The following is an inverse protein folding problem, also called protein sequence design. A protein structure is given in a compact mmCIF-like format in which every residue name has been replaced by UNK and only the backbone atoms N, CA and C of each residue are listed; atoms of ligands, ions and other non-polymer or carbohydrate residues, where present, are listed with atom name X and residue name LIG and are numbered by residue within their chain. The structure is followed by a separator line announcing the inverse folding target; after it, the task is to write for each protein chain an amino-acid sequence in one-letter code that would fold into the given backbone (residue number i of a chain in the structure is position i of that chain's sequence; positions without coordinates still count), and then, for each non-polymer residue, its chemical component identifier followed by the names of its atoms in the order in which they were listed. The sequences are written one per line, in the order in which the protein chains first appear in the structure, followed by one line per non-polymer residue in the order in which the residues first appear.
data_IF_180269156048
#
_entry.id   IF_180269156048
#
_cell.length_a   1.000
_cell.length_b   1.000
_cell.length_c   1.000
_cell.angle_alpha   90.00
_cell.angle_beta   90.00
_cell.angle_gamma   90.00
#
_symmetry.space_group_name_H-M   'P 1'
#
loop_
_entity.id
_entity.type
_entity.pdbx_description
1 polymer ?
#
# COMPACT_ATOMS: atom_id res chain seq x y z
N UNK A 1 -9.71 17.42 11.77
CA UNK A 1 -10.34 16.54 10.91
C UNK A 1 -9.21 16.34 9.57
N UNK A 2 -8.77 15.77 8.97
CA UNK A 2 -7.57 15.21 7.92
C UNK A 2 -8.26 15.73 6.75
N UNK A 3 -7.96 16.47 5.91
CA UNK A 3 -8.25 16.89 4.39
C UNK A 3 -8.67 15.25 4.21
N UNK A 4 -9.94 15.47 2.74
CA UNK A 4 -10.32 14.54 2.12
C UNK A 4 -9.26 14.27 1.06
N UNK A 5 -8.32 12.46 1.08
CA UNK A 5 -7.70 12.10 0.35
C UNK A 5 -8.54 12.45 -0.88
N UNK A 6 -8.08 12.63 -2.32
CA UNK A 6 -8.70 12.73 -4.11
C UNK A 6 -8.44 11.47 -4.35
N UNK A 7 -9.14 10.46 -4.71
CA UNK A 7 -9.48 9.39 -5.53
C UNK A 7 -9.24 9.57 -6.74
N UNK A 8 -8.34 9.28 -7.42
CA UNK A 8 -8.49 9.43 -9.25
C UNK A 8 -8.84 8.02 -10.02
N UNK A 9 -9.44 7.95 -11.43
CA UNK A 9 -9.69 7.29 -12.01
C UNK A 9 -8.58 6.92 -13.03
N UNK A 10 -9.03 5.57 -13.22
CA UNK A 10 -7.29 5.24 -13.93
C UNK A 10 -7.11 6.28 -15.53
N UNK A 11 -8.16 6.94 -15.76
CA UNK A 11 -8.19 7.89 -17.17
C UNK A 11 -7.17 9.07 -16.42
N UNK A 12 -7.51 9.15 -15.37
CA UNK A 12 -6.87 10.72 -14.81
C UNK A 12 -5.60 10.26 -14.52
N UNK A 13 -5.46 8.75 -13.83
CA UNK A 13 -3.94 8.83 -13.52
C UNK A 13 -3.07 8.81 -14.23
N UNK A 14 -2.99 8.72 -15.92
CA UNK A 14 -2.31 8.86 -16.87
C UNK A 14 -1.75 10.21 -17.36
N UNK A 15 -2.70 11.53 -16.91
CA UNK A 15 -2.19 12.72 -17.36
C UNK A 15 -0.72 12.58 -16.29
N UNK A 16 -1.53 12.30 -14.95
CA UNK A 16 -0.63 12.44 -13.84
C UNK A 16 0.81 11.86 -13.94
N UNK A 17 0.86 10.68 -14.55
CA UNK A 17 1.79 9.73 -14.95
C UNK A 17 2.92 10.37 -15.93
N UNK A 18 2.29 10.67 -16.72
CA UNK A 18 3.13 11.93 -17.78
C UNK A 18 3.67 12.84 -17.67
N UNK A 19 3.02 13.59 -16.35
CA UNK A 19 3.44 14.85 -15.78
C UNK A 19 4.62 14.52 -14.68
N UNK A 20 4.59 13.38 -14.13
CA UNK A 20 5.08 12.93 -12.49
C UNK A 20 6.40 12.37 -13.05
N UNK A 21 7.45 12.83 -14.20
CA UNK A 21 8.99 11.90 -14.76
C UNK A 21 9.78 12.18 -13.66
N UNK A 22 9.81 12.58 -12.12
CA UNK A 22 10.97 13.30 -11.32
C UNK A 22 11.63 12.16 -10.64
N UNK A 23 12.17 11.99 -9.59
CA UNK A 23 12.95 10.99 -9.23
C UNK A 23 12.20 10.65 -7.88
N UNK A 24 11.61 9.17 -7.93
CA UNK A 24 10.16 8.47 -7.73
C UNK A 24 10.94 7.36 -6.55
N UNK A 25 10.51 7.44 -5.44
CA UNK A 25 10.91 6.85 -4.42
C UNK A 25 9.66 5.30 -4.11
N UNK A 26 9.68 4.50 -4.12
CA UNK A 26 8.77 3.26 -3.52
C UNK A 26 8.24 3.43 -2.32
N UNK A 27 7.22 3.92 -1.73
CA UNK A 27 6.67 3.35 -0.18
C UNK A 27 5.73 2.26 -0.35
N UNK A 28 6.05 1.69 1.44
CA UNK A 28 5.10 0.60 1.52
C UNK A 28 4.57 1.06 2.57
N UNK A 29 3.18 0.53 2.79
CA UNK A 29 2.26 0.73 3.52
C UNK A 29 1.36 -0.81 4.18
N UNK A 30 2.10 -0.95 5.82
CA UNK A 30 1.34 -2.33 5.81
C UNK A 30 0.09 -1.76 6.93
N UNK A 31 -0.62 -2.52 6.29
CA UNK A 31 -2.26 -2.33 7.69
C UNK A 31 -2.85 -3.82 7.84
N UNK A 32 -3.50 -4.33 8.86
CA UNK A 32 -4.52 -5.37 8.83
C UNK A 32 -6.03 -4.69 8.22
N UNK A 33 -6.17 -5.45 7.39
CA UNK A 33 -7.70 -5.83 6.91
C UNK A 33 -8.32 -6.75 7.61
N UNK A 34 -9.59 -6.02 8.31
CA UNK A 34 -10.17 -7.02 9.16
C UNK A 34 -11.27 -7.41 9.10
N UNK A 35 -11.91 -8.56 9.18
CA UNK A 35 -13.32 -8.73 8.67
C UNK A 35 -13.63 -9.70 9.57
N UNK A 36 -14.78 -9.57 9.81
CA UNK A 36 -15.91 -10.03 11.25
C UNK A 36 -16.49 -11.05 10.62
N UNK A 37 -16.06 -12.27 10.80
CA UNK A 37 -16.62 -13.86 10.59
C UNK A 37 -18.17 -14.53 11.19
N UNK A 38 -18.90 -13.37 12.13
CA UNK A 38 -19.85 -13.53 13.11
C UNK A 38 -19.27 -14.33 13.98
N UNK A 39 -18.27 -14.04 14.67
CA UNK A 39 -17.50 -14.75 16.06
C UNK A 39 -16.50 -13.72 16.68
N UNK A 40 -15.83 -13.86 15.86
CA UNK A 40 -14.45 -12.80 15.37
C UNK A 40 -14.43 -12.16 14.84
N UNK A 41 -13.15 -11.85 14.99
CA UNK A 41 -12.54 -10.41 13.91
C UNK A 41 -11.35 -11.35 13.58
N UNK A 42 -11.34 -11.47 11.97
CA UNK A 42 -9.86 -12.18 11.36
C UNK A 42 -9.29 -10.71 10.70
N UNK A 43 -8.27 -10.43 11.38
CA UNK A 43 -7.19 -9.90 10.41
C UNK A 43 -6.22 -10.08 10.02
N UNK A 44 -5.93 -9.88 8.51
CA UNK A 44 -4.55 -10.09 7.74
C UNK A 44 -4.07 -8.85 7.16
N UNK A 45 -3.05 -8.89 7.65
CA UNK A 45 -1.82 -8.56 7.18
C UNK A 45 -1.71 -8.04 5.71
N UNK A 46 -2.10 -6.85 5.17
CA UNK A 46 -2.34 -6.13 3.81
C UNK A 46 -1.48 -5.39 3.26
N UNK A 47 -0.27 -5.48 2.46
CA UNK A 47 0.35 -4.82 2.14
C UNK A 47 0.16 -3.84 1.20
N UNK A 48 0.23 -2.63 1.35
CA UNK A 48 -0.18 -1.44 0.09
C UNK A 48 1.00 -0.92 -0.59
N UNK A 49 1.41 -0.73 -1.89
CA UNK A 49 2.26 -0.14 -2.44
C UNK A 49 2.33 1.11 -3.16
N UNK A 50 3.17 1.86 -3.09
CA UNK A 50 2.78 3.15 -3.26
C UNK A 50 4.18 3.71 -4.02
N UNK A 51 4.03 4.50 -5.74
CA UNK A 51 5.46 5.26 -6.07
C UNK A 51 4.64 6.72 -5.72
N UNK A 52 5.69 7.53 -5.07
CA UNK A 52 5.77 8.55 -4.11
C UNK A 52 6.59 9.34 -5.54
N UNK A 53 6.07 10.33 -6.33
CA UNK A 53 6.71 10.90 -7.63
C UNK A 53 6.94 12.56 -7.00
N UNK A 54 7.82 12.82 -7.09
CA UNK A 54 7.93 14.92 -6.74
C UNK A 54 8.18 15.50 -8.22
N UNK A 55 6.63 16.03 -7.84
CA UNK A 55 6.83 17.69 -9.56
C UNK A 55 6.97 18.73 -8.61
N UNK A 56 8.26 19.35 -8.88
CA UNK A 56 8.42 20.33 -7.76
C UNK A 56 8.26 20.16 -6.45
N UNK A 57 7.14 21.10 -6.05
CA UNK A 57 6.95 21.07 -4.25
C UNK A 57 5.90 20.37 -3.84
N UNK A 58 4.94 19.68 -4.92
CA UNK A 58 4.14 18.93 -5.18
C UNK A 58 4.55 17.17 -5.18
N UNK A 59 4.20 16.27 -3.78
CA UNK A 59 4.06 14.48 -4.13
C UNK A 59 3.52 13.69 -4.81
N UNK A 60 3.01 13.39 -5.51
CA UNK A 60 1.95 12.93 -5.98
C UNK A 60 2.70 11.08 -5.81
N UNK A 61 1.41 10.65 -4.53
CA UNK A 61 1.46 9.71 -4.31
C UNK A 61 0.50 8.44 -4.80
N UNK A 62 1.07 7.56 -5.97
CA UNK A 62 0.01 6.53 -6.67
C UNK A 62 0.03 5.35 -6.17
N UNK A 63 -1.13 4.33 -5.84
CA UNK A 63 -0.90 3.17 -5.60
C UNK A 63 -0.89 1.97 -7.11
N UNK A 64 0.10 1.38 -6.50
CA UNK A 64 1.04 0.14 -7.97
C UNK A 64 1.12 -1.00 -6.97
N UNK A 65 0.08 -1.08 -6.06
CA UNK A 65 -0.26 -2.54 -5.97
C UNK A 65 -1.16 -3.40 -6.50
N UNK A 66 -0.38 -4.02 -6.84
CA UNK A 66 -1.17 -5.24 -7.64
C UNK A 66 -1.23 -6.98 -6.88
N UNK A 67 -1.84 -7.90 -7.68
CA UNK A 67 -1.58 -9.25 -6.97
C UNK A 67 -0.33 -10.00 -7.04
N UNK A 68 0.24 -9.54 -7.69
CA UNK A 68 1.42 -9.87 -8.47
C UNK A 68 2.79 -9.47 -7.37
N UNK A 69 2.69 -8.34 -7.14
CA UNK A 69 3.47 -7.28 -6.02
C UNK A 69 3.31 -7.95 -4.53
N UNK A 70 2.53 -8.81 -4.08
CA UNK A 70 2.19 -9.25 -3.06
C UNK A 70 2.95 -10.64 -3.16
N UNK A 71 2.91 -11.56 -4.17
CA UNK A 71 3.53 -12.71 -4.81
C UNK A 71 5.34 -12.53 -4.43
N UNK A 72 5.84 -11.71 -5.30
CA UNK A 72 7.46 -11.68 -4.48
C UNK A 72 7.88 -10.96 -3.45
N UNK A 73 6.96 -9.94 -2.56
CA UNK A 73 6.67 -10.30 -1.29
C UNK A 73 6.39 -10.62 -0.91
N UNK A 74 6.06 -11.99 -0.51
CA UNK A 74 6.84 -12.49 0.83
C UNK A 74 7.13 -11.48 1.67
N UNK A 75 7.16 -10.73 2.04
CA UNK A 75 7.58 -9.76 2.66
C UNK A 75 8.48 -10.09 3.90
N UNK A 76 9.48 -9.52 4.45
CA UNK A 76 10.12 -10.40 5.21
C UNK A 76 9.63 -9.61 6.72
N UNK A 77 9.02 -8.42 6.81
CA UNK A 77 8.13 -7.68 7.46
C UNK A 77 6.76 -8.53 7.39
N UNK A 78 6.16 -9.14 6.79
CA UNK A 78 4.69 -9.92 6.41
C UNK A 78 5.27 -11.17 7.02
N UNK A 79 6.25 -11.75 6.46
CA UNK A 79 6.80 -13.57 7.38
C UNK A 79 7.21 -13.13 8.70
N UNK A 80 8.08 -12.15 8.87
CA UNK A 80 8.15 -11.81 10.82
C UNK A 80 6.98 -11.57 11.33
N UNK A 81 6.14 -11.00 10.88
CA UNK A 81 4.91 -10.56 11.32
C UNK A 81 3.97 -11.95 11.74
N UNK A 82 4.11 -13.24 10.79
CA UNK A 82 3.00 -14.43 11.10
C UNK A 82 3.98 -15.12 11.82
N UNK A 83 5.59 -15.19 11.61
CA UNK A 83 6.42 -15.77 12.55
C UNK A 83 6.35 -15.27 14.09
N UNK A 84 6.12 -14.20 14.66
CA UNK A 84 6.38 -13.92 15.81
C UNK A 84 4.74 -13.96 16.27
N UNK A 85 3.85 -14.04 15.47
CA UNK A 85 2.63 -14.52 15.68
C UNK A 85 2.16 -16.09 16.44
N UNK A 86 3.23 -16.87 15.63
CA UNK A 86 3.38 -18.18 16.11
C UNK A 86 3.60 -18.90 17.18
N UNK A 87 5.06 -17.60 17.78
CA UNK A 87 5.85 -17.92 18.77
C UNK A 87 5.16 -17.60 20.10
N UNK A 88 4.22 -17.33 20.14
CA UNK A 88 3.31 -16.91 21.52
C UNK A 88 2.40 -18.48 22.33
N UNK A 89 2.96 -19.40 22.08
CA UNK A 89 2.48 -20.51 22.79
C UNK A 89 3.03 -20.66 24.41
#
# INVERSE_FOLDING_TARGET
MAPPTLVFGKEELKDIWERTKGPCSLKALVQNECEFIGHEYVCIPFKRLFKECGAGREFTRIEVTNPGTNLRYADDTISRFWDSNRNCT
#
